data_IF_050900951317
#
_entry.id   IF_050900951317
#
_cell.length_a   1.000
_cell.length_b   1.000
_cell.length_c   1.000
_cell.angle_alpha   90.00
_cell.angle_beta   90.00
_cell.angle_gamma   90.00
#
_symmetry.space_group_name_H-M   'P 1'
#
loop_
_entity.id
_entity.type
_entity.pdbx_description
1 polymer ?
#
# COMPACT_ATOMS: atom_id res chain seq x y z
N UNK A 1 35.28 44.66 17.94
CA UNK A 1 33.88 44.76 18.32
C UNK A 1 33.34 44.00 17.54
N UNK A 2 33.00 42.69 17.62
CA UNK A 2 31.81 41.71 18.23
C UNK A 2 31.11 42.06 16.95
N UNK A 3 30.62 40.72 16.94
CA UNK A 3 29.81 39.88 16.08
C UNK A 3 28.44 40.30 16.82
N UNK A 4 27.49 40.55 16.80
CA UNK A 4 25.85 40.41 17.49
C UNK A 4 24.72 40.35 16.51
N UNK A 5 24.83 39.29 15.84
CA UNK A 5 23.27 39.09 15.54
C UNK A 5 23.08 37.48 15.86
N UNK A 6 22.29 37.32 16.59
CA UNK A 6 21.58 35.68 16.80
C UNK A 6 21.47 34.72 16.27
N UNK A 7 22.60 33.63 15.97
CA UNK A 7 22.37 32.58 14.93
C UNK A 7 20.96 31.47 15.31
N UNK A 8 19.83 32.28 15.55
CA UNK A 8 18.45 31.62 15.22
C UNK A 8 17.74 31.03 14.00
N UNK A 9 17.99 32.11 13.41
CA UNK A 9 17.35 32.11 11.69
C UNK A 9 18.09 31.74 11.10
N UNK A 10 18.62 30.49 10.59
CA UNK A 10 19.05 29.49 9.88
C UNK A 10 19.03 28.28 10.39
N UNK A 11 17.54 28.02 10.15
CA UNK A 11 17.71 26.74 9.88
C UNK A 11 16.98 26.34 8.76
N UNK A 12 18.36 25.85 8.09
CA UNK A 12 17.50 24.91 6.77
C UNK A 12 16.48 23.99 6.81
N UNK A 13 15.17 23.78 6.11
CA UNK A 13 14.40 22.86 6.29
C UNK A 13 14.98 22.03 6.63
N UNK A 14 14.49 21.26 7.78
CA UNK A 14 15.25 20.30 8.17
C UNK A 14 15.25 19.37 6.68
N UNK A 15 16.03 19.08 6.46
CA UNK A 15 16.31 17.43 5.45
C UNK A 15 16.01 16.72 6.22
N UNK A 16 14.79 16.01 5.07
CA UNK A 16 13.92 15.07 6.16
C UNK A 16 15.14 13.80 6.03
N UNK A 17 15.36 13.35 6.89
CA UNK A 17 17.06 11.94 7.27
C UNK A 17 16.51 10.81 5.88
N UNK A 18 17.21 11.25 5.29
CA UNK A 18 17.95 10.01 4.34
C UNK A 18 18.45 9.18 5.25
N UNK A 19 17.79 8.62 5.82
CA UNK A 19 18.30 7.00 6.53
C UNK A 19 17.52 6.12 5.37
N UNK A 20 18.62 5.02 4.65
CA UNK A 20 17.23 3.86 4.63
C UNK A 20 16.81 2.61 5.38
N UNK A 21 15.70 3.12 5.41
CA UNK A 21 14.12 1.79 5.36
C UNK A 21 14.11 1.57 3.69
N UNK A 22 14.25 0.57 3.52
CA UNK A 22 13.80 0.22 1.90
C UNK A 22 11.92 0.75 2.35
N UNK A 23 11.20 1.13 2.32
CA UNK A 23 9.79 2.00 2.30
C UNK A 23 9.03 0.83 1.92
N UNK A 24 8.62 -0.17 3.11
CA UNK A 24 7.64 -1.06 2.63
C UNK A 24 6.75 -0.68 1.65
N UNK A 25 6.70 -1.67 0.72
CA UNK A 25 5.85 -1.59 -0.11
C UNK A 25 4.63 -1.72 0.06
N UNK A 26 4.37 -2.74 1.07
CA UNK A 26 2.97 -2.78 1.66
C UNK A 26 2.30 -1.59 2.53
N UNK A 27 3.18 -0.61 3.40
CA UNK A 27 2.94 0.40 3.95
C UNK A 27 2.64 1.43 3.04
N UNK A 28 3.48 1.41 2.17
CA UNK A 28 3.29 2.22 0.83
C UNK A 28 1.27 2.04 0.39
N UNK A 29 1.44 0.79 0.26
CA UNK A 29 0.37 0.93 -0.35
C UNK A 29 -1.12 0.82 0.55
N UNK A 30 -0.84 1.11 1.92
CA UNK A 30 -1.71 1.42 3.08
C UNK A 30 -2.33 2.80 3.04
N UNK A 31 -0.75 3.74 2.83
CA UNK A 31 -0.84 4.73 3.05
C UNK A 31 -1.52 5.44 1.67
N UNK A 32 -1.46 5.40 0.19
CA UNK A 32 -2.04 5.23 -1.04
C UNK A 32 -3.27 5.33 -0.44
N UNK A 33 -3.97 3.71 -0.36
CA UNK A 33 -5.72 3.47 0.65
C UNK A 33 -6.25 4.53 1.31
N UNK A 34 -5.09 5.15 2.15
CA UNK A 34 -5.46 6.05 3.14
C UNK A 34 -6.00 7.75 2.55
N UNK A 35 -4.96 7.83 1.29
CA UNK A 35 -5.23 8.93 0.61
C UNK A 35 -6.83 9.32 -0.10
N UNK A 36 -6.68 7.91 -1.00
CA UNK A 36 -8.15 7.33 -2.00
C UNK A 36 -9.14 7.73 -1.22
N UNK A 37 -9.23 7.16 0.24
CA UNK A 37 -10.17 7.11 1.00
C UNK A 37 -10.92 8.34 1.04
N UNK A 38 -9.87 9.15 1.75
CA UNK A 38 -10.01 10.55 1.88
C UNK A 38 -10.63 11.13 0.81
N UNK A 39 -10.10 10.91 -0.49
CA UNK A 39 -10.59 11.95 -1.53
C UNK A 39 -11.94 11.74 -2.24
N UNK A 40 -12.36 10.11 -2.12
CA UNK A 40 -13.43 9.67 -2.55
C UNK A 40 -14.37 10.19 -0.83
N UNK A 41 -14.32 10.09 -0.13
CA UNK A 41 -15.18 10.67 0.84
C UNK A 41 -14.91 12.47 0.83
N UNK A 42 -14.42 13.23 0.68
CA UNK A 42 -14.23 14.67 -0.26
C UNK A 42 -15.54 14.51 -1.07
N UNK A 43 -15.06 13.79 -2.33
CA UNK A 43 -15.82 13.60 -3.39
C UNK A 43 -17.69 13.47 -3.25
N UNK A 44 -17.81 12.98 -1.82
CA UNK A 44 -19.09 12.37 -1.26
C UNK A 44 -19.67 10.88 -2.02
N UNK A 45 -18.23 9.96 -2.80
CA UNK A 45 -18.33 8.93 -3.41
C UNK A 45 -17.89 8.02 -1.79
N UNK A 46 -18.86 7.86 -0.96
CA UNK A 46 -19.33 6.85 0.11
C UNK A 46 -18.93 5.36 -0.17
N UNK A 47 -18.92 5.03 -1.40
CA UNK A 47 -19.26 3.34 -1.41
C UNK A 47 -17.45 3.20 -2.10
N UNK A 48 -16.94 3.99 -2.99
CA UNK A 48 -15.60 3.66 -3.13
C UNK A 48 -14.99 3.89 -1.70
N UNK A 49 -15.15 4.75 -1.21
CA UNK A 49 -14.32 4.93 0.16
C UNK A 49 -14.68 3.79 0.72
N UNK A 50 -16.00 3.09 1.20
CA UNK A 50 -16.19 1.96 2.03
C UNK A 50 -15.32 0.69 1.45
N UNK A 51 -15.48 0.64 0.13
CA UNK A 51 -14.82 -0.37 -0.60
C UNK A 51 -13.03 -0.69 -0.20
N UNK A 52 -12.73 0.90 -0.42
CA UNK A 52 -10.96 1.13 -0.49
C UNK A 52 -10.58 0.89 0.87
N UNK A 53 -11.59 1.37 2.32
CA UNK A 53 -11.06 0.71 3.60
C UNK A 53 -10.83 -0.70 3.55
N UNK A 54 -11.91 -1.30 2.89
CA UNK A 54 -11.97 -3.15 2.98
C UNK A 54 -10.68 -3.36 3.02
N UNK A 55 -10.49 -2.70 1.55
CA UNK A 55 -8.83 -3.62 1.22
C UNK A 55 -7.86 -2.64 2.13
N UNK A 56 -7.61 -1.52 2.82
CA UNK A 56 -6.76 -1.21 3.86
C UNK A 56 -6.91 -2.34 5.34
N UNK A 57 -7.88 -2.77 5.14
CA UNK A 57 -8.63 -3.42 6.39
C UNK A 57 -7.56 -4.67 6.13
N UNK A 58 -7.40 -5.36 5.24
CA UNK A 58 -6.87 -6.73 4.47
C UNK A 58 -5.56 -6.40 4.29
N UNK A 59 -4.81 -5.21 4.01
CA UNK A 59 -3.89 -5.19 4.46
C UNK A 59 -2.98 -5.23 5.77
N UNK A 60 -4.16 -4.39 6.65
CA UNK A 60 -3.68 -4.58 7.97
C UNK A 60 -4.38 -5.61 8.95
N UNK A 61 -4.31 -6.65 7.97
CA UNK A 61 -4.61 -7.86 8.81
C UNK A 61 -3.63 -8.83 8.40
N UNK A 62 -2.63 -8.66 7.51
CA UNK A 62 -1.87 -9.99 7.23
C UNK A 62 -1.06 -10.36 8.20
N UNK A 63 -0.88 -10.42 9.39
CA UNK A 63 -0.52 -11.46 10.63
C UNK A 63 -1.29 -12.13 11.02
N UNK A 64 -2.76 -11.55 10.80
CA UNK A 64 -3.85 -12.64 11.69
C UNK A 64 -4.00 -13.96 10.67
N UNK A 65 -4.28 -15.01 11.59
CA UNK A 65 -4.35 -16.68 10.85
C UNK A 65 -5.21 -16.22 9.89
N UNK A 66 -5.14 -17.03 8.76
CA UNK A 66 -5.86 -16.79 8.10
C UNK A 66 -7.44 -18.10 8.45
N UNK A 67 -8.86 -17.73 7.94
CA UNK A 67 -9.84 -18.12 8.04
C UNK A 67 -10.92 -17.57 6.62
N UNK A 68 -11.88 -18.37 6.69
CA UNK A 68 -12.65 -18.34 5.53
C UNK A 68 -13.77 -16.82 5.15
N UNK A 69 -13.82 -16.56 6.05
CA UNK A 69 -13.79 -14.76 6.09
C UNK A 69 -13.13 -13.96 5.56
N UNK A 70 -12.18 -14.11 6.23
CA UNK A 70 -10.58 -13.42 5.54
C UNK A 70 -10.32 -13.82 4.12
N UNK A 71 -10.56 -15.22 4.12
CA UNK A 71 -9.84 -15.56 2.46
C UNK A 71 -10.67 -14.83 1.47
N UNK A 72 -11.99 -14.63 2.31
CA UNK A 72 -13.33 -13.84 0.51
C UNK A 72 -12.96 -12.92 1.01
N UNK A 73 -13.08 -11.87 1.86
CA UNK A 73 -12.03 -10.61 2.13
C UNK A 73 -11.17 -9.73 0.98
N UNK A 74 -9.79 -11.01 0.95
CA UNK A 74 -8.96 -10.78 0.40
C UNK A 74 -8.92 -10.69 -1.01
N UNK A 75 -10.02 -11.84 -1.35
CA UNK A 75 -10.79 -12.16 -2.70
C UNK A 75 -11.30 -10.79 -3.50
N UNK A 76 -12.27 -9.80 -2.32
CA UNK A 76 -13.14 -8.94 -2.30
C UNK A 76 -12.33 -8.11 -2.91
N UNK A 77 -11.22 -7.66 -2.24
CA UNK A 77 -10.55 -6.56 -2.22
C UNK A 77 -9.82 -6.65 -3.64
N UNK A 78 -9.25 -7.89 -4.12
CA UNK A 78 -8.46 -7.94 -5.08
C UNK A 78 -9.09 -7.71 -6.27
N UNK A 79 -10.34 -8.09 -6.38
CA UNK A 79 -11.25 -8.09 -7.25
C UNK A 79 -12.08 -6.57 -7.57
N UNK A 80 -11.82 -6.03 -6.52
CA UNK A 80 -12.35 -4.55 -6.22
C UNK A 80 -11.32 -3.23 -7.20
N UNK A 81 -10.11 -3.84 -6.20
CA UNK A 81 -8.76 -2.70 -6.73
C UNK A 81 -8.56 -3.13 -7.95
N UNK A 82 -8.76 -3.98 -8.95
CA UNK A 82 -8.47 -4.14 -10.11
C UNK A 82 -9.74 -3.72 -11.21
N UNK A 83 -10.98 -4.00 -10.40
CA UNK A 83 -11.65 -2.82 -11.21
C UNK A 83 -12.01 -1.83 -11.06
N UNK A 84 -11.53 -1.33 -10.10
CA UNK A 84 -11.12 0.25 -9.60
C UNK A 84 -10.15 0.78 -10.58
N UNK A 85 -9.34 -0.18 -10.61
CA UNK A 85 -7.87 0.49 -11.29
C UNK A 85 -8.03 0.48 -12.78
N UNK A 86 -8.80 -0.47 -13.35
CA UNK A 86 -9.55 -0.27 -14.82
C UNK A 86 -10.36 0.87 -15.13
N UNK A 87 -11.63 1.17 -13.67
CA UNK A 87 -11.92 2.48 -14.50
C UNK A 87 -11.54 3.54 -14.02
N UNK A 88 -10.80 3.47 -13.31
CA UNK A 88 -9.93 5.15 -13.26
C UNK A 88 -9.05 5.33 -14.11
N UNK A 89 -8.37 4.38 -14.88
CA UNK A 89 -7.82 3.83 -16.33
C UNK A 89 -8.66 4.81 -17.45
N UNK A 90 -9.84 4.32 -17.53
CA UNK A 90 -10.74 4.63 -18.37
C UNK A 90 -11.04 6.43 -18.21
N UNK A 91 -11.40 6.67 -16.97
CA UNK A 91 -11.67 7.94 -17.06
C UNK A 91 -10.61 9.42 -16.68
N UNK A 92 -9.43 8.33 -17.03
CA UNK A 92 -8.46 9.59 -17.54
C UNK A 92 -7.11 9.79 -16.55
N UNK A 93 -7.34 8.74 -15.53
CA UNK A 93 -6.19 8.56 -14.17
C UNK A 93 -5.15 7.94 -15.27
N UNK A 94 -3.79 8.92 -15.12
CA UNK A 94 -2.63 8.62 -15.50
C UNK A 94 -1.09 8.60 -14.50
N UNK A 95 -0.09 7.98 -15.01
CA UNK A 95 1.17 8.70 -14.29
C UNK A 95 1.07 7.82 -12.85
N UNK A 96 1.41 8.37 -11.72
CA UNK A 96 1.60 7.90 -10.68
C UNK A 96 0.85 7.34 -9.66
N UNK A 97 -0.87 8.16 -9.97
CA UNK A 97 -1.63 7.26 -9.70
C UNK A 97 -2.25 6.24 -9.93
N UNK A 98 -1.96 6.08 -11.01
CA UNK A 98 -2.54 4.62 -11.79
C UNK A 98 -1.25 3.78 -10.89
N UNK A 99 0.30 4.15 -11.27
CA UNK A 99 1.34 3.06 -10.28
C UNK A 99 1.14 3.12 -9.45
N UNK A 100 0.73 3.32 -8.35
CA UNK A 100 0.47 3.67 -7.08
C UNK A 100 -1.00 2.09 -6.89
N UNK A 101 -2.43 2.59 -7.98
CA UNK A 101 -2.96 1.73 -8.07
C UNK A 101 -2.42 0.20 -8.10
N UNK A 102 -1.71 -0.06 -8.90
CA UNK A 102 -0.98 -0.79 -9.62
C UNK A 102 -0.49 -1.87 -8.20
N UNK A 103 0.00 -1.00 -7.66
CA UNK A 103 1.09 -1.64 -6.49
C UNK A 103 0.30 -1.79 -5.42
N UNK A 104 -0.83 -1.34 -4.64
CA UNK A 104 -2.03 -2.51 -4.47
C UNK A 104 -2.47 -3.15 -4.14
N UNK A 105 -2.83 -3.32 -6.25
CA UNK A 105 -2.97 -4.61 -6.38
C UNK A 105 -1.69 -6.06 -6.50
N UNK A 106 -0.60 -5.58 -6.83
CA UNK A 106 0.71 -5.87 -6.49
C UNK A 106 0.88 -6.72 -5.32
N UNK A 107 0.56 -5.86 -4.26
CA UNK A 107 0.50 -6.39 -2.88
C UNK A 107 -0.30 -7.31 -2.41
N UNK A 108 -2.01 -7.24 -2.90
CA UNK A 108 -2.80 -8.28 -2.75
C UNK A 108 -2.35 -9.13 -3.36
N UNK A 109 -2.07 -9.28 -4.53
CA UNK A 109 -1.16 -10.50 -5.39
C UNK A 109 -0.49 -11.13 -4.54
N UNK A 110 0.65 -10.80 -3.58
CA UNK A 110 1.83 -11.32 -2.99
C UNK A 110 1.08 -11.41 -1.70
N UNK A 111 0.12 -11.12 -1.11
CA UNK A 111 -0.64 -11.55 0.37
C UNK A 111 -1.08 -12.53 -0.56
N UNK A 112 -1.93 -13.30 -1.68
CA UNK A 112 -2.75 -14.09 -1.89
C UNK A 112 -1.33 -15.37 -1.82
N UNK A 113 -0.39 -14.86 -2.92
CA UNK A 113 0.63 -16.06 -2.80
C UNK A 113 0.78 -16.96 -1.01
N UNK A 114 1.15 -15.69 -0.54
CA UNK A 114 1.86 -16.04 1.15
C UNK A 114 0.91 -16.73 1.54
N UNK A 115 -0.50 -16.40 1.41
CA UNK A 115 -1.47 -17.03 1.97
C UNK A 115 -1.59 -18.51 1.75
N UNK A 116 -1.26 -18.99 0.22
CA UNK A 116 -1.04 -20.17 -0.24
C UNK A 116 -0.40 -20.71 0.36
N UNK A 117 1.32 -20.14 0.90
CA UNK A 117 1.93 -20.87 1.79
C UNK A 117 1.66 -21.01 3.22
N UNK A 118 1.06 -20.09 3.65
CA UNK A 118 1.11 -20.49 4.63
C UNK A 118 -0.42 -21.81 4.97
N UNK A 119 -1.30 -21.70 3.90
CA UNK A 119 -1.79 -23.15 4.43
C UNK A 119 -1.02 -24.47 3.84
N UNK A 120 0.16 -24.48 2.97
CA UNK A 120 1.15 -25.25 2.40
C UNK A 120 1.77 -25.61 3.61
N UNK A 121 2.39 -24.62 4.50
CA UNK A 121 3.66 -24.93 5.17
C UNK A 121 3.29 -25.18 6.67
N UNK A 122 1.63 -24.36 7.01
CA UNK A 122 1.28 -23.83 8.30
C UNK A 122 2.44 -22.66 9.24
N UNK A 123 3.42 -22.17 8.18
CA UNK A 123 3.99 -21.15 8.69
C UNK A 123 2.69 -19.90 8.63
N UNK A 124 2.63 -19.02 9.56
CA UNK A 124 1.92 -17.83 9.47
C UNK A 124 2.15 -16.88 7.79
N UNK A 125 1.31 -16.28 7.40
CA UNK A 125 1.27 -15.05 6.79
C UNK A 125 1.82 -13.62 7.71
N UNK A 126 2.70 -13.10 6.83
CA UNK A 126 3.45 -12.19 7.86
C UNK A 126 4.30 -11.17 6.51
N UNK A 127 3.43 -10.10 7.69
CA UNK A 127 4.43 -8.49 6.02
C UNK A 127 5.46 -8.66 5.75
N UNK A 128 6.51 -9.22 6.74
CA UNK A 128 7.72 -9.25 6.14
C UNK A 128 8.06 -10.71 5.30
N UNK A 129 7.04 -11.69 4.74
CA UNK A 129 6.73 -12.44 3.77
C UNK A 129 6.29 -11.82 2.50
N UNK A 130 5.25 -10.96 2.74
CA UNK A 130 4.41 -10.47 1.62
C UNK A 130 5.43 -9.56 0.80
N UNK A 131 6.28 -8.58 1.96
CA UNK A 131 7.79 -8.16 1.21
C UNK A 131 8.88 -8.53 0.40
N UNK A 132 8.79 -9.68 0.64
CA UNK A 132 9.51 -10.50 -0.11
C UNK A 132 9.41 -10.97 -1.16
N UNK A 133 7.88 -11.40 -1.67
CA UNK A 133 7.43 -11.73 -2.53
C UNK A 133 7.18 -10.82 -3.61
N UNK A 134 6.77 -9.60 -3.03
CA UNK A 134 6.51 -8.41 -3.80
C UNK A 134 7.85 -8.07 -4.13
N UNK A 135 9.31 -8.04 -3.19
CA UNK A 135 10.34 -7.71 -3.53
C UNK A 135 10.90 -8.40 -5.08
N UNK A 136 10.82 -9.96 -5.16
CA UNK A 136 11.22 -10.85 -5.91
C UNK A 136 10.56 -10.30 -7.12
N UNK A 137 8.79 -10.10 -7.38
CA UNK A 137 8.40 -9.46 -8.22
C UNK A 137 8.82 -8.61 -9.19
N UNK A 138 9.58 -7.47 -8.23
CA UNK A 138 9.59 -5.90 -9.03
C UNK A 138 11.22 -6.25 -9.65
N UNK A 139 12.32 -7.27 -8.55
CA UNK A 139 13.41 -7.86 -8.73
C UNK A 139 13.71 -8.29 -10.25
N UNK A 140 12.45 -9.35 -10.19
CA UNK A 140 12.49 -10.36 -11.95
C UNK A 140 12.17 -9.56 -13.26
N UNK A 141 11.62 -7.95 -12.47
CA UNK A 141 10.96 -7.42 -14.10
C UNK A 141 12.43 -6.54 -14.23
N UNK A 142 13.21 -6.45 -13.65
CA UNK A 142 14.40 -5.17 -13.86
C UNK A 142 15.79 -6.20 -14.51
N UNK A 143 15.48 -7.37 -14.93
CA UNK A 143 16.43 -8.73 -15.69
C UNK A 143 15.85 -8.93 -16.96
#
# INVERSE_FOLDING_TARGET
MLNWLPEHIQKPVASIPTTGTPHSLVRRSADVLALLIRDALLAGDHESAFALAGVRDVLNGLSKPTDPLRRRAESDAYDFIADYTESQAEVGVRGQALADLKLVADVLAATDIARKQEAASGQLCSFARVEEIIGNLYAKSND
#
